data_IF_074626345297
#
_entry.id   IF_074626345297
#
_cell.length_a   1.000
_cell.length_b   1.000
_cell.length_c   1.000
_cell.angle_alpha   90.00
_cell.angle_beta   90.00
_cell.angle_gamma   90.00
#
_symmetry.space_group_name_H-M   'P 1'
#
loop_
_entity.id
_entity.type
_entity.pdbx_description
1 polymer ?
#
# COMPACT_ATOMS: atom_id res chain seq x y z
N UNK A 1 -43.55 -10.18 5.05
CA UNK A 1 -41.69 -10.66 6.21
C UNK A 1 -40.49 -10.73 5.17
N UNK A 2 -40.29 -9.72 4.67
CA UNK A 2 -39.12 -9.56 3.98
C UNK A 2 -38.32 -9.71 4.27
N UNK A 3 -37.20 -10.83 3.46
CA UNK A 3 -36.37 -11.54 3.87
C UNK A 3 -35.12 -10.17 3.65
N UNK A 4 -34.41 -9.34 5.05
CA UNK A 4 -33.18 -8.54 4.81
C UNK A 4 -32.16 -9.27 4.45
N UNK A 5 -31.55 -9.54 3.73
CA UNK A 5 -30.60 -9.91 2.52
C UNK A 5 -29.17 -9.18 3.72
N UNK A 6 -28.12 -10.35 4.23
CA UNK A 6 -27.01 -9.42 4.54
C UNK A 6 -26.03 -9.43 3.24
N UNK A 7 -25.78 -8.11 2.73
CA UNK A 7 -25.29 -7.67 1.67
C UNK A 7 -23.67 -7.60 2.50
N UNK A 8 -22.92 -9.01 2.34
CA UNK A 8 -21.55 -8.95 2.48
C UNK A 8 -20.81 -7.67 1.48
N UNK A 9 -20.75 -6.70 1.96
CA UNK A 9 -19.59 -5.45 1.15
C UNK A 9 -18.67 -6.18 0.96
N UNK A 10 -18.29 -6.56 -0.37
CA UNK A 10 -16.75 -7.48 -0.20
C UNK A 10 -16.18 -6.16 -0.90
N UNK A 11 -15.40 -5.70 0.14
CA UNK A 11 -14.30 -4.75 -0.57
C UNK A 11 -13.80 -4.76 -1.66
N UNK A 12 -13.43 -4.40 -3.24
CA UNK A 12 -12.97 -4.23 -4.11
C UNK A 12 -11.43 -4.34 -4.03
N UNK A 13 -10.89 -5.08 -4.83
CA UNK A 13 -9.23 -5.00 -4.67
C UNK A 13 -8.51 -3.95 -4.96
N UNK A 14 -9.08 -2.85 -5.74
CA UNK A 14 -8.55 -1.37 -5.49
C UNK A 14 -8.71 -0.86 -4.29
N UNK A 15 -9.79 -0.89 -3.40
CA UNK A 15 -10.11 -0.08 -2.01
C UNK A 15 -9.45 -0.96 -1.23
N UNK A 16 -9.02 -2.40 -1.39
CA UNK A 16 -8.34 -3.01 -0.47
C UNK A 16 -6.76 -2.41 -0.61
N UNK A 17 -6.36 -2.12 -1.78
CA UNK A 17 -4.54 -1.29 -1.98
C UNK A 17 -5.06 -0.09 -1.34
N UNK A 18 -6.45 0.59 -1.71
CA UNK A 18 -6.07 1.93 -1.66
C UNK A 18 -5.95 2.15 0.35
N UNK A 19 -7.09 0.98 0.82
CA UNK A 19 -7.02 1.07 2.75
C UNK A 19 -4.93 0.80 2.93
N UNK A 20 -4.42 -0.14 2.25
CA UNK A 20 -3.12 -0.54 2.26
C UNK A 20 -2.65 1.30 2.40
N UNK A 21 -2.69 2.35 1.76
CA UNK A 21 -1.72 3.42 1.41
C UNK A 21 -2.70 4.45 2.30
N UNK A 22 -3.58 3.71 2.63
CA UNK A 22 -4.10 5.05 3.75
C UNK A 22 -3.13 4.16 5.56
N UNK A 23 -2.75 3.50 5.58
CA UNK A 23 -2.05 2.56 6.72
C UNK A 23 -0.50 2.98 6.64
N UNK A 24 -0.06 2.98 5.40
CA UNK A 24 1.20 3.57 4.90
C UNK A 24 1.76 4.50 5.19
N UNK A 25 0.87 5.95 4.62
CA UNK A 25 0.81 7.59 5.14
C UNK A 25 0.68 7.47 6.49
N UNK A 26 -0.17 6.92 7.30
CA UNK A 26 0.10 6.95 8.95
C UNK A 26 1.01 6.95 9.44
N UNK A 27 1.72 6.33 9.05
CA UNK A 27 3.04 5.83 9.20
C UNK A 27 4.23 6.67 8.59
N UNK A 28 4.26 7.07 7.35
CA UNK A 28 5.25 7.99 7.01
C UNK A 28 4.79 9.23 7.87
N UNK A 29 3.54 9.93 8.09
CA UNK A 29 2.85 10.86 8.98
C UNK A 29 3.80 10.48 10.56
N UNK A 30 4.35 10.20 10.89
CA UNK A 30 4.77 9.53 12.14
C UNK A 30 6.09 9.44 12.26
N UNK A 31 6.61 8.98 11.17
CA UNK A 31 7.75 9.09 10.83
C UNK A 31 8.29 10.61 10.62
N UNK A 32 7.61 11.44 10.04
CA UNK A 32 7.98 13.14 9.21
C UNK A 32 8.17 13.49 10.61
N UNK A 33 6.88 13.11 11.86
CA UNK A 33 7.15 14.20 12.89
C UNK A 33 8.46 13.86 14.04
N UNK A 34 8.78 12.45 13.72
CA UNK A 34 9.98 12.06 14.25
C UNK A 34 11.51 12.56 13.82
N UNK A 35 11.24 12.52 12.50
CA UNK A 35 12.52 13.24 12.02
C UNK A 35 12.60 14.44 12.28
N UNK A 36 11.66 15.39 12.18
CA UNK A 36 12.09 16.95 12.69
C UNK A 36 12.21 17.00 14.23
N UNK A 37 12.23 16.21 14.98
CA UNK A 37 12.64 15.40 16.28
C UNK A 37 13.98 15.08 16.51
N UNK A 38 14.99 15.47 15.36
CA UNK A 38 15.59 14.47 15.79
C UNK A 38 16.22 14.37 17.15
N UNK A 39 16.92 12.81 17.28
CA UNK A 39 17.40 12.36 18.65
C UNK A 39 16.29 12.65 20.48
N UNK A 40 15.41 12.63 19.59
CA UNK A 40 14.22 12.24 20.98
C UNK A 40 13.27 10.39 20.71
N UNK A 41 13.47 10.31 19.59
CA UNK A 41 12.83 8.75 19.33
C UNK A 41 13.82 7.78 19.67
N UNK A 42 13.44 6.97 20.76
CA UNK A 42 13.87 5.89 20.70
C UNK A 42 14.29 5.11 19.45
N UNK A 43 15.49 4.62 19.62
CA UNK A 43 15.99 3.22 17.85
C UNK A 43 14.99 2.23 17.76
N UNK A 44 14.27 2.04 18.51
CA UNK A 44 13.15 1.11 19.25
C UNK A 44 12.36 1.34 17.47
N UNK A 45 11.82 2.42 17.93
CA UNK A 45 10.47 2.85 17.07
C UNK A 45 11.09 3.31 15.63
N UNK A 46 11.96 3.59 15.05
CA UNK A 46 12.54 3.75 13.61
C UNK A 46 13.06 2.19 13.41
N UNK A 47 13.53 1.18 14.22
CA UNK A 47 13.47 -0.25 13.63
C UNK A 47 11.95 -0.82 13.30
N UNK A 48 11.39 -0.63 14.32
CA UNK A 48 9.28 -1.15 13.49
C UNK A 48 8.96 -0.75 12.58
N UNK A 49 9.66 0.76 12.25
CA UNK A 49 9.13 1.76 11.35
C UNK A 49 9.60 0.57 9.86
N UNK A 50 11.08 0.68 9.94
CA UNK A 50 11.81 -0.06 8.54
C UNK A 50 11.20 -1.17 8.67
N UNK A 51 10.81 -2.24 9.67
CA UNK A 51 10.02 -3.69 9.61
C UNK A 51 8.91 -3.58 9.18
N UNK A 52 8.13 -2.51 9.43
CA UNK A 52 6.94 -2.00 8.50
C UNK A 52 6.71 -1.87 7.26
N UNK A 53 7.68 -1.11 6.71
CA UNK A 53 8.28 -0.50 5.62
C UNK A 53 8.19 -2.07 4.60
N UNK A 54 9.06 -2.45 5.36
CA UNK A 54 9.86 -3.66 3.95
C UNK A 54 8.95 -5.05 4.50
N UNK A 55 8.24 -5.23 5.77
CA UNK A 55 7.08 -6.32 5.37
C UNK A 55 5.73 -6.11 4.66
N UNK A 56 4.80 -4.41 5.05
CA UNK A 56 3.72 -4.20 4.74
C UNK A 56 3.86 -3.74 3.48
N UNK A 57 4.62 -2.34 3.12
CA UNK A 57 4.82 -1.71 1.91
C UNK A 57 5.28 -2.44 0.89
N UNK A 58 6.37 -2.92 0.80
CA UNK A 58 7.07 -4.04 0.10
C UNK A 58 6.59 -5.33 -0.49
N UNK A 59 6.64 -5.82 0.79
CA UNK A 59 6.53 -7.85 0.56
C UNK A 59 4.50 -7.34 0.57
N UNK A 60 4.11 -6.93 1.29
CA UNK A 60 2.73 -7.41 1.07
C UNK A 60 1.92 -6.30 0.18
N UNK A 61 2.35 -5.27 -0.40
CA UNK A 61 1.08 -4.22 -0.67
C UNK A 61 1.30 -4.09 -2.19
N UNK A 62 3.28 -4.14 -2.43
CA UNK A 62 3.81 -3.77 -3.65
C UNK A 62 3.67 -5.08 -4.39
N UNK A 63 3.46 -6.77 -3.79
CA UNK A 63 3.32 -7.75 -4.22
C UNK A 63 2.04 -7.82 -4.58
N UNK A 64 1.06 -7.06 -4.46
CA UNK A 64 -0.24 -7.43 -5.00
C UNK A 64 -0.39 -6.53 -5.80
N UNK A 65 0.17 -5.24 -6.10
CA UNK A 65 0.17 -4.40 -7.42
C UNK A 65 0.69 -5.61 -8.39
N UNK A 66 2.26 -5.34 -7.98
CA UNK A 66 2.76 -6.19 -9.04
C UNK A 66 2.96 -7.79 -9.67
N UNK A 67 2.11 -8.58 -9.01
CA UNK A 67 1.86 -9.74 -9.42
C UNK A 67 0.13 -9.76 -9.94
N UNK A 68 -0.82 -9.11 -9.36
CA UNK A 68 -2.30 -9.03 -9.28
C UNK A 68 -2.41 -7.69 -10.08
N UNK A 69 -2.47 -6.51 -9.55
CA UNK A 69 -3.38 -5.38 -10.20
C UNK A 69 -2.53 -5.41 -11.74
N UNK A 70 -0.82 -4.98 -11.33
CA UNK A 70 -0.05 -4.47 -13.07
C UNK A 70 -0.68 -5.37 -14.16
N UNK A 71 -0.33 -6.74 -13.48
CA UNK A 71 -0.64 -7.67 -15.14
C UNK A 71 -2.06 -7.14 -15.40
N UNK A 72 -3.26 -7.44 -14.41
CA UNK A 72 -5.01 -7.27 -14.97
C UNK A 72 -4.56 -6.27 -15.31
N UNK A 73 -3.47 -4.60 -15.26
CA UNK A 73 -3.97 -3.59 -16.24
C UNK A 73 -3.48 -3.71 -17.37
N UNK A 74 -2.23 -4.73 -17.69
CA UNK A 74 -1.87 -5.05 -19.12
C UNK A 74 -2.68 -5.34 -19.69
N UNK A 75 -2.79 -6.46 -19.28
CA UNK A 75 -3.83 -6.89 -20.18
C UNK A 75 -5.53 -6.03 -20.86
N UNK A 76 -5.99 -4.88 -20.07
CA UNK A 76 -6.36 -4.22 -20.35
C UNK A 76 -5.63 -3.11 -21.51
N UNK A 77 -4.93 -2.92 -21.47
CA UNK A 77 -3.93 -2.20 -22.41
C UNK A 77 -3.43 -1.28 -22.13
N UNK A 78 -3.15 -0.74 -20.38
CA UNK A 78 -2.12 0.32 -20.13
C UNK A 78 -0.71 -0.55 -20.53
N UNK A 79 0.31 -0.16 -20.77
CA UNK A 79 1.82 -0.16 -21.64
C UNK A 79 2.44 -0.59 -20.27
N UNK A 80 3.31 -1.56 -20.14
CA UNK A 80 4.42 -1.91 -19.42
C UNK A 80 5.28 -0.81 -19.48
N UNK A 81 5.59 -0.61 -20.98
CA UNK A 81 6.96 0.04 -21.04
C UNK A 81 6.34 1.45 -21.16
N UNK A 82 7.05 3.13 -20.76
CA UNK A 82 6.35 4.11 -21.32
C UNK A 82 4.75 4.86 -20.52
N UNK A 83 4.72 3.76 -19.80
CA UNK A 83 3.24 3.92 -19.41
C UNK A 83 3.26 4.00 -17.95
N UNK A 84 1.99 3.96 -17.38
CA UNK A 84 2.05 4.24 -15.87
C UNK A 84 2.75 3.31 -15.06
N UNK A 85 2.51 2.32 -15.51
CA UNK A 85 3.09 0.78 -15.00
C UNK A 85 4.46 0.58 -14.62
N UNK A 86 4.85 0.64 -16.18
CA UNK A 86 6.68 1.34 -16.03
C UNK A 86 7.33 2.24 -15.09
N UNK A 87 6.47 3.72 -14.94
CA UNK A 87 7.11 4.23 -13.82
C UNK A 87 6.97 3.66 -12.63
N UNK A 88 6.19 2.90 -12.23
CA UNK A 88 5.82 2.43 -10.66
C UNK A 88 6.64 1.58 -10.75
N UNK A 89 7.08 0.62 -11.44
CA UNK A 89 8.35 -0.36 -11.72
C UNK A 89 9.45 0.25 -10.89
N UNK A 90 10.22 1.38 -11.51
CA UNK A 90 11.07 1.99 -11.35
C UNK A 90 11.90 2.16 -9.78
N UNK A 91 10.90 1.70 -9.02
CA UNK A 91 11.20 1.93 -7.60
C UNK A 91 12.79 2.08 -7.25
#
# INVERSE_FOLDING_TARGET
>A
MENAGHEHHMESATEALKHDHRIIERVLDVLERLAGRSGEAPVEIWRKAIDFIRGFADQCHHLKEEKLLFPALEERGIPLEGGPIGVMLME
#
